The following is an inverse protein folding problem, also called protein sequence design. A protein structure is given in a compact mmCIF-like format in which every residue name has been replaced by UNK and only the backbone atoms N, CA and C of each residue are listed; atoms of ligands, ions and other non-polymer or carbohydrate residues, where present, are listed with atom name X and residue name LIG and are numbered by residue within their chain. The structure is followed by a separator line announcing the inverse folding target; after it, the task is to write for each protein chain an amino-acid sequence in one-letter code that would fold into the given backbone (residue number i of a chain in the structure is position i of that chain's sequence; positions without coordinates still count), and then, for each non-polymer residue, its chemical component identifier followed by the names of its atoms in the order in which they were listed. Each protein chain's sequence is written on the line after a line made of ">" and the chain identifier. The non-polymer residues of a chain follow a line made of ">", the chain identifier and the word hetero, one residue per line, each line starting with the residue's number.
data_IF_151220323288
#
_entry.id   IF_151220323288
#
_cell.length_a   1.000
_cell.length_b   1.000
_cell.length_c   1.000
_cell.angle_alpha   90.00
_cell.angle_beta   90.00
_cell.angle_gamma   90.00
#
_symmetry.space_group_name_H-M   'P 1'
#
loop_
_entity.id
_entity.type
_entity.pdbx_description
1 polymer ?
#
# COMPACT_ATOMS: atom_id res chain seq x y z
N UNK A 1 18.12 15.38 -3.66
CA UNK A 1 17.33 14.65 -3.41
C UNK A 1 16.80 16.22 -2.02
N UNK A 2 16.23 17.40 -2.51
CA UNK A 2 15.58 18.03 -1.60
C UNK A 2 14.59 17.39 -0.23
N UNK A 3 14.94 18.37 0.70
CA UNK A 3 14.66 18.42 2.25
C UNK A 3 13.17 17.52 2.32
N UNK A 4 12.25 17.75 1.65
CA UNK A 4 11.63 17.57 1.43
C UNK A 4 10.85 15.87 1.10
N UNK A 5 11.80 15.57 -0.23
CA UNK A 5 11.46 14.34 -0.58
C UNK A 5 12.33 13.69 0.33
N UNK A 6 13.44 13.98 0.67
CA UNK A 6 14.18 13.12 2.16
C UNK A 6 12.94 12.62 3.31
N UNK A 7 11.93 13.51 3.60
CA UNK A 7 11.07 14.04 4.42
C UNK A 7 9.88 12.68 3.90
N UNK A 8 9.84 12.57 2.48
CA UNK A 8 8.13 11.81 1.87
C UNK A 8 9.16 10.27 1.71
N UNK A 9 10.22 9.84 1.82
CA UNK A 9 11.05 8.47 1.68
C UNK A 9 10.85 8.22 2.85
N UNK A 10 11.30 9.02 3.74
CA UNK A 10 11.25 8.51 5.43
C UNK A 10 9.32 8.33 6.01
N UNK A 11 8.89 9.06 5.51
CA UNK A 11 7.30 8.86 6.09
C UNK A 11 6.63 7.25 5.52
N UNK A 12 7.19 6.94 4.27
CA UNK A 12 6.73 5.21 4.59
C UNK A 12 6.90 4.54 4.82
N UNK A 13 8.43 4.20 5.14
CA UNK A 13 9.02 3.48 6.47
C UNK A 13 8.19 3.59 7.87
N UNK A 14 8.39 5.19 7.79
CA UNK A 14 8.27 4.94 9.46
C UNK A 14 6.47 4.75 9.56
N UNK A 15 5.26 4.94 8.41
CA UNK A 15 3.88 4.69 8.50
C UNK A 15 3.73 3.16 9.16
N UNK A 16 4.37 2.59 8.00
CA UNK A 16 4.57 0.49 7.95
C UNK A 16 4.94 0.19 9.20
N UNK A 17 6.04 0.50 9.85
CA UNK A 17 6.56 0.40 11.55
C UNK A 17 5.51 0.67 12.57
N UNK A 18 5.20 1.82 12.00
CA UNK A 18 3.71 2.08 13.32
C UNK A 18 2.77 0.94 13.16
N UNK A 19 1.93 1.16 11.80
CA UNK A 19 0.93 -0.07 11.61
C UNK A 19 1.46 -1.76 11.91
N UNK A 20 2.40 -1.97 11.91
CA UNK A 20 3.34 -3.04 12.14
C UNK A 20 3.33 -3.18 13.79
N UNK A 21 3.77 -2.26 14.45
CA UNK A 21 3.63 -1.70 15.68
C UNK A 21 1.79 -1.97 16.49
N UNK A 22 0.87 -1.45 16.10
CA UNK A 22 -0.29 -1.63 16.41
C UNK A 22 -0.84 -2.85 15.82
N UNK A 23 -0.58 -3.48 14.76
CA UNK A 23 -0.92 -4.77 14.68
C UNK A 23 -0.62 -5.80 15.50
N UNK A 24 0.77 -5.58 15.92
CA UNK A 24 1.09 -6.47 16.91
C UNK A 24 0.19 -6.61 18.26
N UNK A 25 -0.63 -5.29 18.89
CA UNK A 25 -1.30 -5.26 19.87
C UNK A 25 -2.73 -5.38 19.89
N UNK A 26 -3.08 -5.11 17.82
CA UNK A 26 -4.76 -5.61 17.39
C UNK A 26 -4.69 -6.02 16.39
N UNK A 27 -4.56 -7.52 16.98
CA UNK A 27 -4.12 -8.50 16.09
C UNK A 27 -5.24 -8.21 14.37
N UNK A 28 -6.64 -8.05 14.29
CA UNK A 28 -7.14 -8.09 13.35
C UNK A 28 -7.11 -6.63 12.82
N UNK A 29 -5.69 -5.35 12.98
CA UNK A 29 -5.78 -4.37 13.12
C UNK A 29 -4.50 -4.77 11.43
N UNK A 30 -4.03 -5.78 12.39
CA UNK A 30 -2.71 -5.80 11.21
C UNK A 30 -3.02 -6.88 10.07
N UNK A 31 -4.33 -7.46 9.74
CA UNK A 31 -4.59 -8.36 8.46
C UNK A 31 -5.29 -7.07 7.88
N UNK A 32 -6.48 -6.22 8.57
CA UNK A 32 -6.87 -4.98 7.15
C UNK A 32 -6.12 -4.26 6.90
N UNK A 33 -5.16 -3.65 7.70
CA UNK A 33 -4.47 -2.59 7.50
C UNK A 33 -3.43 -2.74 6.46
N UNK A 34 -2.66 -3.79 6.60
CA UNK A 34 -1.42 -3.88 5.81
C UNK A 34 -1.77 -3.67 4.11
N UNK A 35 -2.54 -4.09 3.73
CA UNK A 35 -2.54 -3.79 2.31
C UNK A 35 -2.89 -2.30 1.99
N UNK A 36 -4.03 -1.57 3.40
CA UNK A 36 -4.38 -0.22 2.39
C UNK A 36 -3.32 0.83 3.24
N UNK A 37 -2.73 0.50 4.29
CA UNK A 37 -1.66 1.51 4.34
C UNK A 37 -0.62 1.11 3.09
N UNK A 38 0.31 -0.02 2.54
CA UNK A 38 1.36 0.66 1.82
C UNK A 38 0.49 0.90 0.46
N UNK A 39 -0.91 0.93 0.08
CA UNK A 39 -1.36 1.45 -1.13
C UNK A 39 -1.48 2.95 -0.88
N UNK A 40 -2.16 3.28 0.59
CA UNK A 40 -2.00 4.86 1.10
C UNK A 40 -0.88 5.78 0.81
N UNK A 41 0.37 4.77 0.93
CA UNK A 41 1.82 5.30 0.91
C UNK A 41 2.21 5.50 -0.68
N UNK A 42 2.00 4.77 -1.39
CA UNK A 42 1.97 4.52 -2.71
C UNK A 42 1.15 5.35 -3.56
N UNK A 43 -0.29 5.48 -2.79
CA UNK A 43 -0.90 6.39 -3.87
C UNK A 43 -0.46 8.17 -3.50
N UNK A 44 -0.74 8.19 -2.44
CA UNK A 44 -0.47 9.85 -1.63
C UNK A 44 1.14 10.14 -1.51
N UNK A 45 1.90 9.48 -0.94
CA UNK A 45 3.51 9.86 -0.85
C UNK A 45 3.85 9.83 -2.00
N UNK A 46 4.10 8.48 -2.47
CA UNK A 46 4.81 8.51 -3.79
C UNK A 46 4.80 9.08 -4.89
N UNK A 47 3.55 9.75 -5.21
CA UNK A 47 2.92 10.35 -5.84
C UNK A 47 3.93 11.27 -6.93
N UNK A 48 4.17 12.16 -5.58
CA UNK A 48 5.42 13.34 -6.03
C UNK A 48 6.26 13.01 -6.10
N UNK A 49 7.27 11.34 -6.09
CA UNK A 49 8.32 10.96 -5.94
C UNK A 49 8.03 10.39 -7.35
N UNK A 50 7.23 9.86 -7.83
CA UNK A 50 6.84 9.39 -9.34
C UNK A 50 6.85 10.29 -10.44
N UNK A 51 7.00 11.57 -10.27
CA UNK A 51 6.94 12.77 -11.08
C UNK A 51 8.40 12.99 -11.39
N UNK A 52 9.39 12.79 -10.30
CA UNK A 52 10.90 13.49 -10.39
C UNK A 52 11.64 12.08 -10.91
N UNK A 53 11.27 10.81 -10.54
CA UNK A 53 12.08 9.46 -10.46
C UNK A 53 11.14 8.21 -10.43
N UNK A 54 10.31 8.31 -12.03
CA UNK A 54 9.07 6.79 -12.09
C UNK A 54 10.19 5.44 -11.54
N UNK A 55 11.13 5.95 -12.00
CA UNK A 55 11.73 4.36 -11.83
C UNK A 55 12.31 4.07 -10.70
N UNK A 56 12.99 4.91 -10.05
CA UNK A 56 13.53 4.62 -8.38
C UNK A 56 12.30 4.51 -7.73
N UNK A 57 11.06 5.05 -7.60
CA UNK A 57 9.81 5.84 -7.02
C UNK A 57 8.97 4.18 -6.98
N UNK A 58 9.46 3.71 -8.23
CA UNK A 58 8.44 2.15 -8.47
C UNK A 58 9.60 1.20 -7.58
N UNK A 59 10.53 1.06 -7.60
CA UNK A 59 10.99 0.32 -7.01
C UNK A 59 11.25 0.12 -5.69
N UNK A 60 11.13 1.33 -5.12
CA UNK A 60 10.69 1.81 -3.33
C UNK A 60 9.31 1.51 -3.09
N UNK A 61 8.12 1.66 -3.85
CA UNK A 61 7.27 0.87 -3.83
C UNK A 61 7.03 -0.82 -3.65
N UNK A 62 7.97 -0.95 -4.05
CA UNK A 62 7.74 -2.66 -4.06
C UNK A 62 8.78 -3.36 -2.38
N UNK A 63 9.72 -2.25 -2.58
CA UNK A 63 10.03 -2.16 -1.75
C UNK A 63 9.73 -1.96 -0.22
N UNK A 64 8.77 -1.34 -0.02
CA UNK A 64 7.80 -0.92 0.97
C UNK A 64 6.95 -2.25 1.24
N UNK A 65 6.98 -3.04 0.37
CA UNK A 65 5.52 -4.36 0.11
C UNK A 65 6.77 -5.48 0.59
N UNK A 66 7.44 -5.43 0.19
CA UNK A 66 8.56 -6.74 1.14
C UNK A 66 8.94 -5.72 1.87
N UNK A 67 9.01 -4.82 3.07
CA UNK A 67 9.66 -4.59 4.05
C UNK A 67 8.29 -4.82 4.95
N UNK A 68 7.24 -4.40 4.64
CA UNK A 68 6.08 -4.87 5.27
C UNK A 68 5.67 -6.22 5.61
N UNK A 69 5.71 -7.03 4.57
CA UNK A 69 5.78 -8.46 4.70
C UNK A 69 6.59 -8.91 6.02
N UNK A 70 7.91 -8.38 5.64
CA UNK A 70 9.25 -8.86 6.26
C UNK A 70 8.59 -8.47 8.28
N UNK A 71 8.30 -7.41 8.05
CA UNK A 71 8.04 -6.94 9.44
C UNK A 71 7.06 -7.45 10.21
N UNK A 72 6.03 -8.20 9.48
CA UNK A 72 4.82 -8.58 9.95
C UNK A 72 5.61 -10.33 10.14
N UNK A 73 6.21 -10.93 9.59
CA UNK A 73 6.98 -12.02 9.99
C UNK A 73 7.83 -12.10 10.85
N UNK A 74 8.58 -11.22 11.16
CA UNK A 74 10.06 -11.31 11.97
C UNK A 74 9.90 -10.52 13.52
N UNK A 75 9.15 -9.25 13.39
CA UNK A 75 9.38 -8.35 14.36
C UNK A 75 7.62 -7.84 14.96
N UNK A 76 6.86 -8.00 14.10
CA UNK A 76 5.32 -6.96 14.88
C UNK A 76 4.30 -7.50 14.58
N UNK A 77 4.20 -8.69 13.74
CA UNK A 77 3.17 -9.47 13.41
C UNK A 77 1.95 -10.00 14.56
N UNK A 78 0.98 -9.77 14.00
CA UNK A 78 0.02 -9.92 15.72
C UNK A 78 -0.90 -11.64 15.61
N UNK A 79 -0.68 -11.62 14.18
CA UNK A 79 -1.41 -13.91 14.17
C UNK A 79 -0.34 -14.35 13.70
N UNK A 80 -0.05 -15.53 13.75
CA UNK A 80 1.03 -16.36 13.83
C UNK A 80 0.70 -17.95 13.12
N UNK A 81 -0.92 -18.34 13.29
CA UNK A 81 -1.25 -19.42 12.86
C UNK A 81 -1.56 -19.39 11.49
N UNK A 82 -1.90 -20.76 11.16
CA UNK A 82 -1.87 -20.97 9.86
C UNK A 82 -2.28 -19.97 8.63
N UNK A 83 -3.81 -19.78 9.40
CA UNK A 83 -4.91 -19.01 8.67
C UNK A 83 -4.77 -17.58 8.42
N UNK A 84 -3.86 -16.82 9.90
CA UNK A 84 -3.28 -15.27 9.83
C UNK A 84 -2.49 -15.12 8.70
N UNK A 85 -1.39 -16.16 8.75
CA UNK A 85 -0.02 -16.18 7.59
C UNK A 85 -0.92 -16.35 6.10
N UNK A 86 -1.85 -17.25 5.95
CA UNK A 86 -2.49 -16.89 4.69
C UNK A 86 -3.08 -15.74 4.03
N UNK A 87 -3.77 -14.81 5.24
CA UNK A 87 -4.45 -14.09 5.34
C UNK A 87 -3.25 -13.03 4.83
N UNK A 88 -2.08 -12.62 5.60
CA UNK A 88 -1.11 -11.95 5.06
C UNK A 88 -0.46 -11.97 4.12
N UNK A 89 -0.19 -13.17 3.55
CA UNK A 89 -0.16 -13.36 2.28
C UNK A 89 -0.91 -13.12 0.76
N UNK A 90 -1.75 -13.74 1.36
CA UNK A 90 -3.11 -13.23 0.12
C UNK A 90 -2.91 -11.09 0.16
N UNK A 91 -2.96 -10.78 1.17
CA UNK A 91 -2.80 -9.07 1.30
C UNK A 91 -1.87 -8.34 1.06
N UNK A 92 -0.38 -9.54 1.17
CA UNK A 92 0.40 -9.14 0.16
C UNK A 92 0.52 -8.54 -1.31
N UNK A 93 -0.18 -9.72 -1.36
CA UNK A 93 0.08 -10.45 -3.12
C UNK A 93 -1.21 -9.49 -3.44
N UNK A 94 -2.19 -8.78 -3.00
CA UNK A 94 -3.77 -7.88 -3.27
C UNK A 94 -2.52 -6.59 -3.48
N UNK A 95 -1.78 -6.22 -2.58
CA UNK A 95 -0.95 -4.81 -2.25
C UNK A 95 -0.04 -4.82 -3.82
N UNK A 96 0.48 -5.90 -3.78
CA UNK A 96 1.90 -6.00 -4.47
C UNK A 96 1.23 -5.63 -6.32
N UNK A 97 -0.24 -6.53 -6.74
CA UNK A 97 -1.33 -6.13 -7.67
C UNK A 97 -1.59 -4.75 -7.77
N UNK A 98 -2.27 -4.22 -6.80
CA UNK A 98 -2.70 -3.03 -7.37
C UNK A 98 -1.10 -1.86 -7.32
N UNK A 99 0.19 -2.43 -6.55
CA UNK A 99 1.14 -1.35 -6.95
C UNK A 99 1.23 -1.38 -8.43
N UNK A 100 1.26 -3.00 -8.75
CA UNK A 100 1.50 -2.57 -10.22
C UNK A 100 0.32 -1.94 -11.00
N UNK A 101 -0.83 -2.65 -11.06
CA UNK A 101 -1.95 -1.48 -11.85
C UNK A 101 -1.56 0.29 -11.58
N UNK A 102 -1.40 0.75 -10.89
CA UNK A 102 -0.43 1.97 -10.12
C UNK A 102 0.57 2.72 -11.04
N UNK A 103 1.71 1.89 -10.76
CA UNK A 103 3.00 2.42 -12.04
C UNK A 103 2.78 1.85 -13.19
N UNK A 104 1.72 1.04 -13.50
CA UNK A 104 1.14 0.86 -15.25
C UNK A 104 0.18 2.24 -15.52
N UNK A 105 -0.10 2.36 -15.08
CA UNK A 105 -1.42 3.73 -14.87
C UNK A 105 -0.50 4.71 -15.17
N UNK A 106 0.64 5.38 -14.11
CA UNK A 106 1.05 6.47 -14.11
C UNK A 106 2.51 6.41 -15.05
N UNK A 107 3.10 5.04 -15.73
CA UNK A 107 3.63 4.92 -16.88
C UNK A 107 3.00 5.65 -18.41
N UNK A 108 1.68 4.96 -18.31
CA UNK A 108 0.89 5.50 -19.69
C UNK A 108 0.78 6.90 -19.75
N UNK A 109 0.67 7.98 -18.39
CA UNK A 109 0.14 9.15 -18.73
C UNK A 109 1.36 10.04 -18.69
N UNK A 110 2.55 10.13 -17.95
CA UNK A 110 3.88 10.24 -17.82
C UNK A 110 4.46 11.02 -19.19
N UNK A 111 4.18 9.77 -20.50
CA UNK A 111 4.68 10.42 -22.00
C UNK A 111 3.70 11.79 -22.42
N UNK A 112 2.42 11.49 -21.71
CA UNK A 112 1.95 12.54 -22.39
C UNK A 112 1.85 13.95 -22.14
N UNK A 113 3.28 14.86 -22.58
CA UNK A 113 3.43 16.34 -22.34
C UNK A 113 2.55 17.28 -22.76
N UNK A 114 1.26 17.02 -23.19
CA UNK A 114 0.84 18.54 -24.00
C UNK A 114 -1.10 18.19 -23.53
N UNK A 115 -0.96 17.12 -22.69
CA UNK A 115 -2.79 17.30 -21.66
C UNK A 115 -2.56 18.09 -20.57
N UNK A 116 -4.09 18.78 -20.23
CA UNK A 116 -4.04 19.99 -19.91
C UNK A 116 -3.64 19.12 -18.27
N UNK A 117 -2.44 19.40 -17.52
CA UNK A 117 -2.33 18.86 -16.27
C UNK A 117 -3.39 18.89 -15.49
N UNK A 118 -4.34 19.87 -15.22
CA UNK A 118 -5.23 19.69 -14.08
C UNK A 118 -6.32 18.54 -14.73
N UNK A 119 -6.62 18.29 -16.18
CA UNK A 119 -7.18 16.77 -16.21
C UNK A 119 -6.80 15.47 -16.17
N UNK A 120 -5.82 15.18 -16.29
CA UNK A 120 -4.70 14.35 -16.22
C UNK A 120 -4.48 14.06 -14.16
N UNK A 121 -4.61 15.48 -14.26
CA UNK A 121 -4.24 14.83 -12.21
C UNK A 121 -5.66 14.41 -11.66
N UNK A 122 -6.99 15.19 -12.69
CA UNK A 122 -8.12 15.02 -11.67
C UNK A 122 -8.46 13.42 -12.04
N UNK A 123 -7.89 12.99 -13.29
CA UNK A 123 -7.97 11.36 -13.84
C UNK A 123 -7.51 10.22 -12.94
N UNK A 124 -6.18 10.77 -12.44
CA UNK A 124 -5.44 10.09 -11.49
C UNK A 124 -6.14 9.79 -10.17
N UNK A 125 -6.01 11.07 -9.86
CA UNK A 125 -6.70 11.37 -8.37
C UNK A 125 -7.58 10.77 -8.32
N UNK A 126 -8.96 10.41 -9.32
CA UNK A 126 -10.07 9.32 -9.44
C UNK A 126 -9.45 7.82 -9.48
N UNK A 127 -8.53 7.71 -10.34
CA UNK A 127 -8.33 6.16 -10.05
C UNK A 127 -7.32 6.16 -8.58
N UNK A 128 -6.83 6.39 -8.22
CA UNK A 128 -6.34 6.19 -6.49
C UNK A 128 -7.36 6.21 -5.69
N UNK A 129 -8.55 7.35 -6.29
CA UNK A 129 -9.41 7.37 -4.57
C UNK A 129 -10.46 5.67 -5.30
N UNK A 130 -10.70 5.23 -6.64
CA UNK A 130 -11.41 3.66 -6.95
C UNK A 130 -9.98 2.97 -6.65
N UNK A 131 -9.21 2.88 -6.20
CA UNK A 131 -8.20 1.78 -5.68
C UNK A 131 -7.96 2.14 -4.82
N UNK A 132 -7.92 3.10 -3.92
CA UNK A 132 -7.90 3.03 -2.49
C UNK A 132 -9.78 2.56 -2.00
N UNK A 133 -10.71 2.91 -2.39
CA UNK A 133 -11.35 2.25 -1.67
C UNK A 133 -12.16 0.82 -2.16
N UNK A 134 -11.47 0.32 -3.51
CA UNK A 134 -11.40 -1.11 -3.85
C UNK A 134 -10.62 -1.96 -2.58
N UNK A 135 -9.54 -1.04 -2.42
CA UNK A 135 -8.44 -1.68 -1.13
C UNK A 135 -9.36 -2.08 0.37
N UNK A 136 -10.03 -0.87 0.78
CA UNK A 136 -10.29 -0.82 1.93
C UNK A 136 -11.22 -1.75 2.24
N UNK A 137 -12.31 -1.81 0.60
CA UNK A 137 -13.77 -2.32 0.82
C UNK A 137 -13.03 -4.14 0.91
N UNK A 138 -11.86 -4.65 0.22
CA UNK A 138 -11.12 -5.62 0.38
C UNK A 138 -10.77 -5.91 1.54
N UNK A 139 -10.13 -5.31 2.24
CA UNK A 139 -9.72 -5.63 3.73
C UNK A 139 -10.77 -5.28 4.54
N UNK A 140 -11.73 -5.21 4.75
CA UNK A 140 -12.70 -5.33 5.22
C UNK A 140 -13.90 -6.52 4.53
N UNK A 141 -13.87 -7.01 3.77
CA UNK A 141 -14.62 -8.15 3.09
C UNK A 141 -13.70 -9.04 4.40
N UNK A 142 -12.52 -9.10 3.67
CA UNK A 142 -11.29 -10.29 4.22
C UNK A 142 -11.88 -10.72 5.67
N UNK A 143 -11.57 -9.00 6.17
CA UNK A 143 -11.97 -8.77 8.08
C UNK A 143 -13.00 -9.88 8.28
N UNK A 144 -14.31 -9.84 7.49
CA UNK A 144 -15.68 -9.93 8.00
C UNK A 144 -15.82 -11.26 7.58
N UNK A 145 -14.90 -12.20 6.38
CA UNK A 145 -15.11 -13.77 6.11
C UNK A 145 -13.82 -14.60 7.62
N UNK A 146 -12.59 -13.60 7.71
CA UNK A 146 -12.20 -14.42 9.12
C UNK A 146 -12.84 -13.88 10.19
N UNK A 147 -13.39 -13.30 10.67
CA UNK A 147 -14.71 -13.29 11.72
C UNK A 147 -15.48 -14.32 11.49
N UNK A 148 -16.71 -14.80 10.64
CA UNK A 148 -17.31 -15.65 10.45
C UNK A 148 -17.18 -17.07 10.45
N UNK A 149 -15.55 -17.17 10.02
CA UNK A 149 -14.58 -18.31 10.30
C UNK A 149 -14.47 -18.79 11.43
N UNK A 150 -14.06 -18.04 12.21
CA UNK A 150 -13.38 -18.13 13.80
C UNK A 150 -15.05 -18.63 15.13
N UNK A 151 -15.47 -18.36 14.34
CA UNK A 151 -17.03 -17.88 15.70
C UNK A 151 -18.01 -19.38 14.87
N UNK A 152 -17.34 -20.33 14.31
CA UNK A 152 -18.50 -21.15 14.00
C UNK A 152 -17.92 -22.51 14.43
#
# INVERSE_FOLDING_TARGET
>A
MTKKEIAYFGVGPVLILLSNFIGRIIPLFSMVTAPVIILFIVAVVNLSLFKRDFIFTSVYSFLLVILNRTLHIFLLGGVRDIEGEAWIDLSTLASWLLITMLILVYGWVLPIKNLNDAIIRSKIRRILTALFIAASSLGMILLLIYLDLKYI
#
